data_IF_282385287161
#
_entry.id   IF_282385287161
#
_cell.length_a   1.000
_cell.length_b   1.000
_cell.length_c   1.000
_cell.angle_alpha   90.00
_cell.angle_beta   90.00
_cell.angle_gamma   90.00
#
_symmetry.space_group_name_H-M   'P 1'
#
loop_
_entity.id
_entity.type
_entity.pdbx_description
1 polymer ?
#
# COMPACT_ATOMS: atom_id res chain seq x y z
N UNK A 1 48.50 -38.24 24.63
CA UNK A 1 48.65 -36.63 24.62
C UNK A 1 48.21 -36.04 23.19
N UNK A 2 47.50 -35.92 23.04
CA UNK A 2 47.01 -34.91 21.87
C UNK A 2 45.78 -34.49 21.82
N UNK A 3 45.15 -33.05 22.26
CA UNK A 3 43.83 -32.99 22.08
C UNK A 3 43.82 -32.75 20.70
N UNK A 4 42.07 -32.94 19.93
CA UNK A 4 41.78 -32.22 18.74
C UNK A 4 40.56 -31.08 19.53
N UNK A 5 40.46 -30.11 19.19
CA UNK A 5 39.41 -29.44 19.21
C UNK A 5 39.02 -29.14 17.77
N UNK A 6 37.85 -28.95 17.37
CA UNK A 6 37.02 -28.95 16.05
C UNK A 6 36.03 -27.98 16.26
N UNK A 7 36.34 -26.68 16.25
CA UNK A 7 35.58 -25.93 15.93
C UNK A 7 34.78 -25.89 14.23
N UNK A 8 33.20 -26.04 14.66
CA UNK A 8 32.53 -25.58 13.42
C UNK A 8 31.59 -24.40 13.88
N UNK A 9 32.25 -23.58 12.97
CA UNK A 9 31.71 -22.33 12.68
C UNK A 9 30.74 -22.18 11.55
N UNK A 10 29.47 -22.66 12.18
CA UNK A 10 28.11 -22.02 11.44
C UNK A 10 28.34 -20.57 11.04
N UNK A 11 27.98 -20.34 9.60
CA UNK A 11 27.64 -19.07 8.85
C UNK A 11 26.33 -19.02 9.22
N UNK A 12 25.58 -18.56 9.89
CA UNK A 12 23.90 -17.38 9.96
C UNK A 12 24.10 -17.16 8.05
N UNK A 13 23.60 -17.43 7.36
CA UNK A 13 23.20 -16.86 5.96
C UNK A 13 22.12 -15.44 6.84
N UNK A 14 22.67 -14.45 6.43
CA UNK A 14 21.84 -13.60 6.74
C UNK A 14 20.65 -13.65 5.53
N UNK A 15 19.06 -13.95 5.56
CA UNK A 15 18.75 -14.03 4.94
C UNK A 15 17.71 -12.54 4.83
N UNK A 16 18.40 -11.36 4.17
CA UNK A 16 18.48 -10.22 3.90
C UNK A 16 16.80 -10.10 3.82
N UNK A 17 15.82 -10.24 4.20
CA UNK A 17 14.55 -9.57 4.57
C UNK A 17 14.87 -7.64 4.71
N UNK A 18 14.68 -7.03 4.01
CA UNK A 18 14.54 -5.73 3.95
C UNK A 18 13.80 -5.43 5.10
N UNK A 19 14.54 -4.69 6.10
CA UNK A 19 13.70 -4.06 7.22
C UNK A 19 12.79 -2.55 6.52
N UNK A 20 11.80 -3.49 6.49
CA UNK A 20 10.67 -2.29 5.78
C UNK A 20 11.04 -1.32 7.10
N UNK A 21 11.14 0.01 6.62
CA UNK A 21 11.46 1.77 7.17
C UNK A 21 9.38 1.75 7.81
N UNK A 22 9.55 1.02 9.04
CA UNK A 22 8.84 1.37 9.73
C UNK A 22 8.41 2.61 10.71
N UNK A 23 9.69 3.16 10.49
CA UNK A 23 9.39 4.57 11.48
C UNK A 23 8.71 5.36 11.39
N UNK A 24 7.58 6.25 11.68
CA UNK A 24 6.91 7.23 11.48
C UNK A 24 7.95 8.52 11.50
N UNK A 25 8.46 8.69 11.97
CA UNK A 25 9.84 9.91 11.72
C UNK A 25 10.43 9.69 10.78
N UNK A 26 11.12 8.50 10.15
CA UNK A 26 12.33 8.44 9.58
C UNK A 26 11.41 8.82 8.36
N UNK A 27 10.44 8.31 7.92
CA UNK A 27 9.16 8.89 6.94
C UNK A 27 9.24 10.32 6.98
N UNK A 28 8.98 10.78 8.19
CA UNK A 28 8.30 12.24 7.82
C UNK A 28 9.74 13.44 7.42
N UNK A 29 11.30 12.90 8.19
CA UNK A 29 12.26 13.18 7.75
C UNK A 29 12.85 13.06 6.33
N UNK A 30 12.33 11.98 5.68
CA UNK A 30 12.52 11.66 4.30
C UNK A 30 11.38 12.11 3.53
N UNK A 31 10.52 12.88 3.77
CA UNK A 31 9.38 13.98 3.05
C UNK A 31 9.69 14.84 3.38
N UNK A 32 10.54 15.92 4.38
CA UNK A 32 11.09 17.06 4.53
C UNK A 32 12.45 17.40 3.20
N UNK A 33 13.08 16.27 3.33
CA UNK A 33 13.86 16.39 2.17
C UNK A 33 13.33 16.40 0.40
N UNK A 34 12.45 15.32 0.41
CA UNK A 34 11.78 14.52 -0.92
C UNK A 34 11.57 16.29 -1.80
N UNK A 35 10.35 16.81 -0.95
CA UNK A 35 9.84 17.92 -1.75
C UNK A 35 9.12 18.27 -0.44
N UNK A 36 8.78 20.02 -1.24
CA UNK A 36 7.71 20.89 -0.20
C UNK A 36 6.73 20.97 -0.67
N UNK A 37 6.58 19.83 -1.74
CA UNK A 37 4.90 19.60 -2.59
C UNK A 37 4.82 18.54 -2.71
N UNK A 38 3.04 17.94 -2.63
CA UNK A 38 2.93 16.79 -2.57
C UNK A 38 3.08 15.73 -4.08
N UNK A 39 4.19 16.43 -5.07
CA UNK A 39 4.28 15.75 -6.32
C UNK A 39 5.97 15.89 -6.66
N UNK A 40 6.78 15.77 -5.36
CA UNK A 40 8.15 16.27 -4.74
C UNK A 40 8.77 14.77 -5.29
N UNK A 41 9.70 14.48 -5.95
CA UNK A 41 10.74 13.29 -6.09
C UNK A 41 11.07 13.06 -5.26
N UNK A 42 10.98 11.81 -4.89
CA UNK A 42 11.89 11.35 -3.52
C UNK A 42 13.50 10.98 -3.85
N UNK A 43 14.51 11.73 -3.08
CA UNK A 43 15.96 11.61 -3.28
C UNK A 43 16.19 10.39 -3.55
N UNK A 44 15.84 9.12 -2.84
CA UNK A 44 15.81 7.78 -2.84
C UNK A 44 14.74 7.04 -3.37
N UNK A 45 14.70 5.83 -4.29
CA UNK A 45 13.73 5.01 -4.61
C UNK A 45 13.06 4.67 -3.02
N UNK A 46 11.77 5.05 -3.09
CA UNK A 46 10.89 4.71 -2.10
C UNK A 46 10.26 3.15 -2.70
N UNK A 47 10.62 2.31 -2.15
CA UNK A 47 9.40 0.52 -2.41
C UNK A 47 8.63 0.46 -1.64
N UNK A 48 7.28 0.07 -1.82
CA UNK A 48 6.08 -0.86 -1.27
C UNK A 48 5.53 -1.69 -2.12
N UNK A 49 5.18 -2.41 -0.77
CA UNK A 49 4.73 -3.74 -1.21
C UNK A 49 3.02 -3.58 -1.44
N UNK A 50 1.84 -4.23 -2.65
CA UNK A 50 1.02 -3.45 -3.15
C UNK A 50 0.03 -5.04 -2.94
N UNK A 51 -0.97 -5.19 -2.58
CA UNK A 51 -1.93 -6.07 -2.63
C UNK A 51 -3.02 -5.36 -3.84
N UNK A 52 -3.20 -6.64 -4.90
CA UNK A 52 -3.43 -5.88 -5.92
C UNK A 52 -5.13 -6.70 -6.56
N UNK A 53 -6.38 -6.31 -6.79
CA UNK A 53 -6.85 -6.89 -7.52
C UNK A 53 -7.04 -6.65 -9.37
N UNK A 54 -6.46 -8.21 -9.91
CA UNK A 54 -6.74 -8.03 -11.08
C UNK A 54 -8.20 -8.40 -11.63
N UNK A 55 -8.81 -7.14 -12.66
CA UNK A 55 -9.92 -7.86 -13.31
C UNK A 55 -9.73 -8.08 -14.60
N UNK A 56 -10.95 -9.08 -15.33
CA UNK A 56 -11.05 -9.75 -16.38
C UNK A 56 -11.19 -8.26 -17.49
N UNK A 57 -11.29 -7.60 -16.94
CA UNK A 57 -11.58 -6.06 -17.85
C UNK A 57 -10.28 -5.54 -18.16
N UNK A 58 -9.08 -5.65 -16.78
CA UNK A 58 -7.81 -5.12 -17.51
C UNK A 58 -6.61 -6.21 -18.57
N UNK A 59 -7.45 -6.72 -19.58
CA UNK A 59 -7.23 -7.36 -20.59
C UNK A 59 -6.45 -6.53 -21.72
N UNK A 60 -6.57 -5.45 -21.50
CA UNK A 60 -6.21 -4.15 -22.85
C UNK A 60 -4.64 -3.80 -22.15
N UNK A 61 -4.09 -4.37 -21.40
CA UNK A 61 -2.75 -3.62 -21.37
C UNK A 61 -1.77 -3.60 -22.88
N UNK A 62 -0.90 -2.42 -22.76
CA UNK A 62 -0.01 -3.43 -24.18
C UNK A 62 0.68 -4.30 -23.75
N UNK A 63 1.29 -4.53 -25.22
CA UNK A 63 1.74 -5.78 -25.52
C UNK A 63 3.35 -5.78 -24.72
N UNK A 64 3.91 -6.57 -23.53
CA UNK A 64 4.79 -6.59 -22.92
C UNK A 64 4.45 -5.81 -21.79
N UNK A 65 3.53 -5.35 -21.89
CA UNK A 65 2.89 -4.41 -20.51
C UNK A 65 2.75 -5.17 -19.38
N UNK A 66 2.70 -4.87 -17.95
CA UNK A 66 2.18 -5.99 -16.67
C UNK A 66 1.41 -5.05 -15.82
N UNK A 67 0.99 -5.65 -14.74
CA UNK A 67 0.07 -4.52 -13.88
C UNK A 67 1.44 -4.04 -12.64
N UNK A 68 2.33 -4.68 -12.79
CA UNK A 68 3.39 -4.05 -11.79
C UNK A 68 4.76 -3.12 -13.04
N UNK A 69 4.62 -3.80 -14.07
CA UNK A 69 5.44 -2.75 -15.03
C UNK A 69 4.41 -2.18 -15.97
N UNK A 70 3.94 -0.91 -16.16
CA UNK A 70 2.90 -0.52 -17.25
C UNK A 70 3.66 1.00 -17.56
N UNK A 71 2.73 2.13 -18.46
CA UNK A 71 3.20 3.08 -18.89
C UNK A 71 2.78 4.13 -17.82
N UNK A 72 1.99 3.98 -16.42
CA UNK A 72 1.83 4.27 -15.31
C UNK A 72 2.71 4.65 -14.42
N UNK A 73 3.00 2.96 -14.02
CA UNK A 73 3.99 2.76 -13.00
C UNK A 73 5.57 2.92 -13.28
N UNK A 74 5.69 2.82 -14.84
CA UNK A 74 7.11 3.23 -15.05
C UNK A 74 7.22 4.94 -14.83
N UNK A 75 6.22 5.44 -15.35
CA UNK A 75 6.04 7.33 -14.79
C UNK A 75 6.09 7.39 -13.60
N UNK A 76 5.89 6.94 -12.77
CA UNK A 76 5.76 7.20 -10.96
C UNK A 76 6.88 6.71 -10.79
N UNK A 77 7.95 5.73 -10.91
CA UNK A 77 9.39 5.77 -10.63
C UNK A 77 9.72 6.94 -11.33
N UNK A 78 10.14 7.05 -12.48
CA UNK A 78 10.02 8.34 -13.15
C UNK A 78 10.19 10.32 -12.33
N UNK A 79 9.06 10.04 -12.13
CA UNK A 79 8.88 11.38 -11.68
C UNK A 79 8.41 11.45 -10.19
N UNK A 80 8.52 9.86 -9.56
CA UNK A 80 8.33 10.36 -8.27
C UNK A 80 9.46 9.67 -7.27
N UNK A 81 10.31 8.78 -8.27
CA UNK A 81 11.34 7.79 -7.81
C UNK A 81 10.37 6.56 -6.70
N UNK A 82 9.28 6.52 -6.95
CA UNK A 82 8.39 5.57 -6.39
C UNK A 82 8.30 4.00 -7.24
N UNK A 83 8.05 3.16 -6.51
CA UNK A 83 8.10 2.00 -7.06
C UNK A 83 7.15 0.56 -6.19
N UNK A 84 6.32 0.17 -6.52
CA UNK A 84 5.68 -0.90 -6.56
C UNK A 84 6.05 -1.98 -6.72
N UNK A 85 6.38 -3.31 -6.03
CA UNK A 85 6.29 -4.46 -5.63
C UNK A 85 4.95 -5.16 -5.58
N UNK A 86 4.40 -5.90 -5.96
CA UNK A 86 3.05 -6.64 -6.00
C UNK A 86 3.45 -7.93 -5.60
N UNK A 87 2.44 -8.07 -4.22
CA UNK A 87 3.04 -9.03 -3.34
C UNK A 87 2.02 -9.90 -3.93
N UNK A 88 0.48 -9.58 -4.04
CA UNK A 88 -0.18 -10.72 -4.78
C UNK A 88 -1.42 -9.86 -5.79
N UNK A 89 -1.29 -10.67 -6.57
CA UNK A 89 -1.99 -10.12 -8.10
C UNK A 89 -3.32 -10.69 -8.51
N UNK A 90 -4.38 -10.84 -7.85
CA UNK A 90 -5.72 -12.27 -7.89
C UNK A 90 -6.91 -11.33 -8.69
N UNK A 91 -7.78 -12.41 -8.91
CA UNK A 91 -8.92 -11.94 -9.67
C UNK A 91 -9.86 -11.35 -8.60
N UNK A 92 -11.07 -10.73 -9.45
CA UNK A 92 -12.30 -10.16 -8.24
C UNK A 92 -12.98 -11.46 -8.58
N UNK A 93 -12.92 -12.91 -7.97
CA UNK A 93 -12.84 -14.03 -8.40
C UNK A 93 -13.28 -14.94 -6.30
N UNK A 94 -12.93 -13.67 -5.37
CA UNK A 94 -13.00 -14.55 -4.17
C UNK A 94 -11.82 -15.11 -3.53
N UNK A 95 -10.59 -14.90 -4.73
CA UNK A 95 -8.67 -15.05 -4.12
C UNK A 95 -8.32 -14.32 -3.58
N UNK A 96 -8.79 -12.98 -3.81
CA UNK A 96 -8.05 -11.81 -3.49
C UNK A 96 -8.66 -11.65 -2.08
N UNK A 97 -9.97 -11.69 -1.51
CA UNK A 97 -10.39 -11.92 -0.27
C UNK A 97 -10.15 -12.97 0.50
N UNK A 98 -9.93 -14.44 0.34
CA UNK A 98 -9.09 -15.06 0.87
C UNK A 98 -7.73 -14.91 0.76
N UNK A 99 -6.81 -14.78 -0.28
CA UNK A 99 -5.46 -13.90 0.50
C UNK A 99 -5.22 -13.02 1.27
N UNK A 100 -6.20 -12.33 1.41
CA UNK A 100 -6.73 -10.91 2.45
C UNK A 100 -6.46 -11.53 4.27
N UNK A 101 -7.66 -12.52 3.47
CA UNK A 101 -7.96 -13.05 5.42
C UNK A 101 -6.52 -13.72 5.79
N UNK A 102 -6.08 -14.63 4.90
CA UNK A 102 -4.88 -15.29 5.19
C UNK A 102 -3.42 -14.48 6.06
N UNK A 103 -3.46 -13.27 4.86
CA UNK A 103 -2.48 -12.38 5.30
C UNK A 103 -2.67 -11.15 6.79
N UNK A 104 -4.43 -10.99 6.91
CA UNK A 104 -4.78 -10.82 8.36
C UNK A 104 -4.08 -11.38 9.79
N UNK A 105 -4.54 -12.55 8.98
CA UNK A 105 -4.24 -14.55 10.38
C UNK A 105 -2.99 -14.09 10.53
N UNK A 106 -1.85 -14.07 9.14
CA UNK A 106 -1.07 -14.14 9.81
C UNK A 106 0.17 -13.10 10.10
N UNK A 107 -0.66 -11.91 10.43
CA UNK A 107 -0.44 -10.20 10.29
C UNK A 107 0.68 -10.21 9.76
N UNK A 108 1.10 -9.82 8.11
CA UNK A 108 1.52 -9.94 7.15
C UNK A 108 1.16 -9.40 5.95
N UNK A 109 0.30 -8.11 6.15
CA UNK A 109 -0.13 -7.30 5.46
C UNK A 109 0.69 -6.65 4.42
N UNK A 110 0.20 -6.26 2.88
CA UNK A 110 1.10 -5.41 1.97
C UNK A 110 0.90 -3.98 2.64
N UNK A 111 1.67 -3.24 2.25
CA UNK A 111 1.65 -1.53 2.83
C UNK A 111 0.58 -1.42 1.99
N UNK A 112 0.33 -1.59 1.40
CA UNK A 112 -1.22 -1.30 -0.01
C UNK A 112 -2.24 -2.29 -0.22
N UNK A 113 -3.15 -2.04 -0.02
CA UNK A 113 -4.11 -2.93 -0.06
C UNK A 113 -5.61 -2.41 -0.39
N UNK A 114 -6.41 -2.95 -1.23
CA UNK A 114 -7.66 -2.65 -1.28
C UNK A 114 -8.76 -3.78 -0.22
N UNK A 115 -9.89 -3.18 0.48
CA UNK A 115 -10.59 -3.50 1.49
C UNK A 115 -11.87 -3.50 1.01
N UNK A 116 -12.40 -4.73 0.71
CA UNK A 116 -13.72 -5.00 0.13
C UNK A 116 -14.45 -4.50 1.63
N UNK A 117 -15.42 -3.66 1.70
CA UNK A 117 -16.50 -3.14 2.70
C UNK A 117 -16.19 -2.88 4.41
N UNK A 118 -16.39 -1.93 4.64
CA UNK A 118 -16.32 -1.27 6.45
C UNK A 118 -16.15 -2.38 7.32
N UNK A 119 -16.80 -3.67 7.15
CA UNK A 119 -16.68 -4.59 8.46
C UNK A 119 -15.04 -5.33 8.35
N UNK A 120 -14.51 -5.39 6.66
CA UNK A 120 -13.20 -5.88 6.54
C UNK A 120 -12.11 -4.81 7.19
N UNK A 121 -12.39 -3.27 7.15
CA UNK A 121 -11.51 -2.47 7.58
C UNK A 121 -11.60 -2.42 8.80
N UNK A 122 -12.60 -2.40 9.47
CA UNK A 122 -12.87 -2.66 10.95
C UNK A 122 -12.18 -3.49 11.54
N UNK A 123 -11.97 -4.90 10.91
CA UNK A 123 -11.42 -5.63 11.43
C UNK A 123 -9.78 -5.69 11.19
N UNK A 124 -9.68 -5.03 9.84
CA UNK A 124 -8.40 -4.71 10.25
C UNK A 124 -7.43 -3.14 11.21
N UNK A 125 -8.35 -2.31 11.50
CA UNK A 125 -8.34 -1.38 12.43
C UNK A 125 -8.15 -1.73 13.89
N UNK A 126 -8.81 -3.01 14.45
CA UNK A 126 -9.35 -3.35 15.45
C UNK A 126 -7.30 -4.53 15.55
N UNK A 127 -7.68 -5.13 14.43
CA UNK A 127 -5.89 -5.74 15.00
C UNK A 127 -4.90 -4.82 14.96
N UNK A 128 -5.07 -3.39 14.76
CA UNK A 128 -3.87 -2.72 14.43
C UNK A 128 -2.96 -2.97 13.65
N UNK A 129 -3.23 -3.35 12.65
CA UNK A 129 -2.80 -3.50 11.15
C UNK A 129 -2.64 -2.24 9.89
N UNK A 130 -3.42 -1.18 9.97
CA UNK A 130 -3.80 -0.13 9.59
C UNK A 130 -3.64 1.00 10.01
N UNK A 131 -2.66 2.37 9.12
CA UNK A 131 -2.17 3.00 9.84
C UNK A 131 -3.46 4.39 9.75
N UNK A 132 -3.35 5.23 10.91
CA UNK A 132 -4.44 6.38 10.87
C UNK A 132 -3.91 7.72 10.12
N UNK A 133 -4.66 7.78 8.88
CA UNK A 133 -4.26 8.41 7.55
C UNK A 133 -4.99 10.04 7.88
N UNK A 134 -5.34 9.95 9.01
CA UNK A 134 -5.99 11.72 8.90
C UNK A 134 -4.73 12.89 8.63
N UNK A 135 -4.00 12.71 9.11
CA UNK A 135 -2.79 13.76 9.20
C UNK A 135 -2.26 13.97 7.53
N UNK A 136 -2.40 12.51 7.11
CA UNK A 136 -1.59 12.37 5.59
C UNK A 136 -2.82 12.89 4.75
N UNK A 137 -4.18 12.43 4.86
CA UNK A 137 -5.18 13.27 4.05
C UNK A 137 -5.09 15.08 4.38
N UNK A 138 -5.13 15.48 5.54
CA UNK A 138 -5.24 16.95 5.42
C UNK A 138 -3.54 17.35 5.21
N UNK A 139 -2.75 17.05 5.53
CA UNK A 139 -1.57 17.63 4.81
C UNK A 139 -1.28 17.79 3.57
N UNK A 140 -1.42 16.42 2.80
CA UNK A 140 -0.45 15.77 2.02
C UNK A 140 -1.56 15.37 0.96
N UNK A 141 -2.63 15.65 0.79
CA UNK A 141 -4.05 15.77 -0.03
C UNK A 141 -4.08 17.07 -0.53
N UNK A 142 -3.89 16.53 -1.99
CA UNK A 142 -4.21 17.95 -3.00
C UNK A 142 -5.91 18.78 -2.75
N UNK A 143 -5.99 20.35 -2.84
CA UNK A 143 -6.86 20.60 -3.12
C UNK A 143 -8.59 19.90 -3.62
N UNK A 144 -7.96 19.58 -5.00
CA UNK A 144 -8.71 19.14 -6.07
C UNK A 144 -9.55 17.07 -5.54
N UNK A 145 -8.67 16.89 -4.79
CA UNK A 145 -9.47 15.58 -4.43
C UNK A 145 -9.70 15.91 -2.52
N UNK A 146 -9.46 16.62 -2.20
CA UNK A 146 -10.34 17.36 -1.02
C UNK A 146 -11.66 17.52 -2.00
N UNK A 147 -11.81 18.70 -2.62
CA UNK A 147 -13.05 19.16 -3.09
C UNK A 147 -13.69 18.11 -3.90
N UNK A 148 -13.12 16.80 -4.46
CA UNK A 148 -13.60 15.90 -5.16
C UNK A 148 -14.41 14.60 -4.13
N UNK A 149 -13.70 14.41 -3.15
CA UNK A 149 -14.24 13.98 -1.84
C UNK A 149 -15.63 14.74 -0.83
N UNK A 150 -15.39 15.71 -0.63
CA UNK A 150 -16.36 16.41 0.24
C UNK A 150 -17.46 16.70 -1.32
N UNK A 151 -17.75 16.55 -2.69
CA UNK A 151 -18.42 16.44 -3.58
C UNK A 151 -19.43 15.45 -3.37
N UNK A 152 -19.33 13.97 -2.39
CA UNK A 152 -19.87 12.89 -2.40
C UNK A 152 -20.39 13.29 -0.94
N UNK A 153 -20.19 14.03 -0.09
CA UNK A 153 -20.69 14.50 1.30
C UNK A 153 -19.78 13.79 2.02
N UNK A 154 -20.37 14.13 3.48
CA UNK A 154 -19.55 13.61 4.40
C UNK A 154 -19.64 12.39 5.22
N UNK A 155 -20.73 11.63 4.19
CA UNK A 155 -20.89 10.04 4.34
C UNK A 155 -19.51 9.06 4.03
N UNK A 156 -18.66 9.64 2.88
CA UNK A 156 -17.75 8.69 2.34
C UNK A 156 -16.84 8.26 2.95
N UNK A 157 -16.14 9.82 3.32
CA UNK A 157 -14.59 9.59 4.36
C UNK A 157 -15.28 8.93 5.37
N UNK A 158 -16.67 9.07 5.88
CA UNK A 158 -17.36 8.79 7.38
C UNK A 158 -17.15 7.21 7.05
N UNK A 159 -17.33 6.32 5.98
CA UNK A 159 -17.49 5.03 5.47
C UNK A 159 -16.10 3.94 6.20
N UNK A 160 -15.23 5.25 5.58
CA UNK A 160 -13.24 4.85 6.33
C UNK A 160 -13.12 5.60 7.64
N UNK A 161 -14.10 5.88 8.52
CA UNK A 161 -13.49 6.99 9.80
C UNK A 161 -13.79 5.97 11.25
N UNK A 162 -13.26 5.86 11.64
CA UNK A 162 -13.48 4.91 12.98
C UNK A 162 -12.94 5.71 14.59
N UNK A 163 -13.50 6.17 15.11
CA UNK A 163 -13.08 6.82 16.29
C UNK A 163 -12.84 8.45 16.05
N UNK A 164 -13.28 8.88 15.04
CA UNK A 164 -12.79 10.10 14.30
C UNK A 164 -11.21 10.03 13.85
N UNK A 165 -10.75 8.91 13.36
CA UNK A 165 -9.41 8.48 12.41
C UNK A 165 -10.18 8.06 11.36
N UNK A 166 -8.99 8.88 10.19
CA UNK A 166 -9.33 7.67 8.33
C UNK A 166 -8.40 6.51 8.75
N UNK A 167 -8.51 5.93 7.77
CA UNK A 167 -8.07 4.27 7.67
C UNK A 167 -7.86 3.97 6.19
N UNK A 168 -8.79 4.34 5.53
CA UNK A 168 -8.60 3.98 4.20
C UNK A 168 -9.25 5.25 3.37
N UNK A 169 -8.94 5.48 2.11
CA UNK A 169 -9.29 6.17 0.95
C UNK A 169 -10.21 5.28 0.11
N UNK A 170 -11.32 5.90 0.35
CA UNK A 170 -12.69 5.10 -0.27
C UNK A 170 -12.65 5.22 -1.70
N UNK A 171 -13.01 3.97 -2.45
CA UNK A 171 -12.61 3.97 -4.03
C UNK A 171 -14.02 4.90 -4.20
N UNK A 172 -13.77 6.13 -5.39
CA UNK A 172 -14.89 7.38 -5.99
C UNK A 172 -15.17 6.57 -7.45
N UNK A 173 -14.97 5.04 -7.79
CA UNK A 173 -15.39 4.47 -9.34
C UNK A 173 -17.01 5.30 -9.19
N UNK A 174 -17.03 6.30 -10.16
CA UNK A 174 -18.61 6.37 -11.10
C UNK A 174 -19.10 4.80 -11.43
N UNK A 175 -20.24 4.63 -10.30
CA UNK A 175 -20.88 3.74 -11.14
C UNK A 175 -21.56 4.33 -12.59
N UNK A 176 -21.24 4.08 -13.96
CA UNK A 176 -21.85 4.48 -14.76
C UNK A 176 -23.87 3.57 -14.21
N UNK A 177 -24.41 4.29 -13.70
CA UNK A 177 -25.91 4.33 -13.37
C UNK A 177 -26.38 3.94 -14.66
N UNK A 178 -26.17 3.06 -15.27
CA UNK A 178 -27.05 2.55 -16.66
C UNK A 178 -28.84 3.14 -16.67
N UNK A 179 -28.86 3.56 -17.16
CA UNK A 179 -30.14 4.14 -17.85
C UNK A 179 -30.94 2.80 -18.72
#
# INVERSE_FOLDING_TARGET
ASGCTGGAGGTAEDDGRGEGVSDPAAIAEEWDEAAPTHLGKYPKTVEYTLGKISGANNSNLPVGDTYENNAYTRYLREVLNIQNNDVFELEADGSYEEALEMSIADRSIPDVLVVSGRDNLETLVEAGLVEDLTTVYEECTTDAIKEMYASYGEELLGSATFDGKLYAFPNTAIDDGHM
#
